data_IF_558750693388
#
_entry.id   IF_558750693388
#
_cell.length_a   1.000
_cell.length_b   1.000
_cell.length_c   1.000
_cell.angle_alpha   90.00
_cell.angle_beta   90.00
_cell.angle_gamma   90.00
#
_symmetry.space_group_name_H-M   'P 1'
#
loop_
_entity.id
_entity.type
_entity.pdbx_description
1 polymer ?
#
# COMPACT_ATOMS: atom_id res chain seq x y z
N UNK A 1 -14.22 12.87 19.99
CA UNK A 1 -12.83 12.80 19.88
C UNK A 1 -12.37 11.42 19.31
N UNK A 2 -11.52 11.78 18.30
CA UNK A 2 -10.87 10.76 17.36
C UNK A 2 -10.10 9.56 17.94
N UNK A 3 -10.09 8.35 18.41
CA UNK A 3 -9.24 7.46 19.23
C UNK A 3 -8.00 7.71 18.37
N UNK A 4 -8.29 7.58 17.06
CA UNK A 4 -6.82 7.13 16.10
C UNK A 4 -6.17 8.50 16.37
N UNK A 5 -6.43 9.93 16.17
CA UNK A 5 -5.69 11.09 16.07
C UNK A 5 -5.08 11.51 17.67
N UNK A 6 -5.89 10.48 18.34
CA UNK A 6 -5.02 10.69 19.92
C UNK A 6 -4.05 9.70 20.31
N UNK A 7 -3.47 8.72 19.73
CA UNK A 7 -2.48 7.81 19.53
C UNK A 7 -1.69 8.76 18.99
N UNK A 8 -0.30 8.53 19.56
CA UNK A 8 1.14 9.17 19.15
C UNK A 8 1.95 8.45 18.21
N UNK A 9 2.67 8.96 16.82
CA UNK A 9 2.98 7.99 16.55
C UNK A 9 4.97 8.07 17.05
N UNK A 10 5.16 6.87 17.39
CA UNK A 10 6.31 6.35 17.43
C UNK A 10 7.51 6.87 16.41
N UNK A 11 8.68 7.45 16.92
CA UNK A 11 9.65 7.13 15.65
C UNK A 11 10.51 6.41 15.99
N UNK A 12 10.77 4.77 15.53
CA UNK A 12 11.86 3.80 15.14
C UNK A 12 13.19 4.78 14.81
N UNK A 13 14.33 4.02 15.89
CA UNK A 13 15.61 4.51 15.65
C UNK A 13 15.80 4.30 14.36
N UNK A 14 16.34 5.44 13.51
CA UNK A 14 17.00 5.54 12.70
C UNK A 14 15.88 6.19 11.29
N UNK A 15 15.04 6.49 11.84
CA UNK A 15 13.87 7.93 11.17
C UNK A 15 14.25 8.54 11.37
N UNK A 16 14.04 9.92 10.39
CA UNK A 16 14.43 11.57 10.77
C UNK A 16 13.36 12.34 10.10
N UNK A 17 12.85 12.72 10.64
CA UNK A 17 11.71 13.79 10.67
C UNK A 17 11.45 15.06 10.52
N UNK A 18 11.38 15.54 9.30
CA UNK A 18 11.23 17.29 8.55
C UNK A 18 10.26 17.79 9.04
N UNK A 19 10.33 19.01 9.39
CA UNK A 19 8.79 19.61 9.15
C UNK A 19 9.00 20.74 8.60
N UNK A 20 8.44 21.16 6.90
CA UNK A 20 8.87 22.63 6.54
C UNK A 20 7.20 23.09 6.29
N UNK A 21 6.89 23.91 7.43
CA UNK A 21 5.34 24.73 7.58
C UNK A 21 4.54 23.47 6.66
N UNK A 22 3.93 23.48 5.62
CA UNK A 22 2.72 22.65 5.60
C UNK A 22 3.25 21.11 4.65
N UNK A 23 4.39 20.75 4.64
CA UNK A 23 5.11 19.93 3.86
C UNK A 23 5.83 19.05 5.55
N UNK A 24 5.66 17.67 5.31
CA UNK A 24 6.10 16.79 6.05
C UNK A 24 7.29 15.81 5.11
N UNK A 25 7.81 15.80 5.87
CA UNK A 25 9.05 14.56 5.50
C UNK A 25 9.67 13.68 6.42
N UNK A 26 9.70 12.68 5.61
CA UNK A 26 9.80 11.23 6.74
C UNK A 26 11.03 10.37 6.05
N UNK A 27 12.64 10.06 6.38
CA UNK A 27 13.30 9.78 5.74
C UNK A 27 13.43 8.53 6.89
N UNK A 28 14.11 7.44 5.94
CA UNK A 28 14.66 6.12 6.72
C UNK A 28 15.56 5.21 6.00
N UNK A 29 15.82 3.85 6.19
CA UNK A 29 16.52 2.99 5.65
C UNK A 29 16.08 2.53 4.29
N UNK A 30 15.11 2.92 4.18
CA UNK A 30 14.28 2.33 2.65
C UNK A 30 13.84 3.39 1.90
N UNK A 31 14.23 4.65 2.07
CA UNK A 31 14.05 5.95 1.06
C UNK A 31 13.52 6.97 2.35
N UNK A 32 13.00 8.06 1.25
CA UNK A 32 12.30 9.06 1.65
C UNK A 32 11.06 9.73 1.02
N UNK A 33 10.05 9.53 2.08
CA UNK A 33 8.61 10.00 1.86
C UNK A 33 7.78 11.59 2.09
N UNK A 34 7.42 12.46 1.40
CA UNK A 34 6.99 13.44 1.75
C UNK A 34 5.66 13.67 1.19
N UNK A 35 4.96 14.55 2.41
CA UNK A 35 3.42 14.52 2.00
C UNK A 35 3.17 15.87 2.49
N UNK A 36 1.71 17.13 2.09
CA UNK A 36 1.63 17.90 2.33
C UNK A 36 0.61 17.88 3.38
N UNK A 37 0.44 18.63 4.39
CA UNK A 37 -0.21 18.97 5.84
C UNK A 37 -1.41 19.32 5.66
N UNK A 38 -2.18 18.95 5.49
CA UNK A 38 -3.49 19.96 5.65
C UNK A 38 -3.16 21.45 6.67
N UNK A 39 -4.06 22.52 6.17
CA UNK A 39 -3.86 23.96 7.41
C UNK A 39 -4.57 23.73 8.59
N UNK A 40 -5.95 22.55 8.62
CA UNK A 40 -6.14 21.86 10.16
C UNK A 40 -5.73 21.23 10.70
N UNK A 41 -4.59 20.98 10.42
CA UNK A 41 -3.62 20.21 10.77
C UNK A 41 -2.53 20.34 11.93
N UNK A 42 -2.71 20.59 13.47
CA UNK A 42 -1.11 20.88 13.66
C UNK A 42 -0.33 19.62 13.98
N UNK A 43 0.71 19.48 13.82
CA UNK A 43 1.92 18.31 13.87
C UNK A 43 3.07 19.17 15.36
N UNK A 44 3.00 17.99 16.18
CA UNK A 44 4.16 18.59 17.34
C UNK A 44 5.27 17.50 17.45
N UNK A 45 6.15 17.70 17.40
CA UNK A 45 7.37 16.74 17.48
C UNK A 45 8.11 16.89 19.14
N UNK A 46 7.84 15.43 19.66
CA UNK A 46 8.36 15.62 21.22
C UNK A 46 9.68 14.51 20.33
N UNK A 47 10.02 14.12 21.70
CA UNK A 47 11.33 13.10 22.42
C UNK A 47 10.90 12.00 21.40
N UNK A 48 11.63 11.91 20.14
CA UNK A 48 11.09 10.00 19.43
C UNK A 48 9.47 10.20 18.75
N UNK A 49 8.92 10.93 19.24
CA UNK A 49 7.15 11.39 19.25
C UNK A 49 6.31 12.07 18.62
N UNK A 50 5.57 11.73 17.60
CA UNK A 50 4.75 12.66 16.46
C UNK A 50 3.26 12.40 17.36
N UNK A 51 2.68 14.11 17.17
CA UNK A 51 1.63 14.05 18.03
C UNK A 51 0.77 15.00 16.90
N UNK A 52 -0.46 14.73 17.16
CA UNK A 52 -1.54 15.76 15.88
C UNK A 52 -2.56 15.83 16.43
N UNK A 53 -2.91 17.17 16.55
CA UNK A 53 -3.80 18.03 16.80
C UNK A 53 -4.66 18.72 15.68
N UNK A 54 -6.31 18.83 15.76
CA UNK A 54 -6.79 19.52 14.86
C UNK A 54 -7.06 21.18 15.58
N UNK A 55 -6.29 21.63 14.35
CA UNK A 55 -6.79 23.33 13.94
C UNK A 55 -8.05 23.43 14.24
N UNK A 56 -9.01 23.73 15.24
CA UNK A 56 -10.58 24.64 15.60
C UNK A 56 -11.46 23.20 15.93
N UNK A 57 -12.28 23.67 15.90
CA UNK A 57 -13.55 22.78 16.79
C UNK A 57 -14.22 22.07 15.66
N UNK A 58 -14.10 21.91 14.45
CA UNK A 58 -14.62 21.40 13.10
C UNK A 58 -14.90 20.13 13.25
N UNK A 59 -15.55 19.22 12.60
CA UNK A 59 -15.96 18.14 12.63
C UNK A 59 -14.96 17.31 11.35
N UNK A 60 -14.60 18.28 10.27
CA UNK A 60 -13.78 17.98 9.41
C UNK A 60 -12.04 18.17 9.52
N UNK A 61 -11.94 19.36 10.88
CA UNK A 61 -10.34 18.94 11.19
C UNK A 61 -10.22 18.36 12.10
N UNK A 62 -11.04 17.97 12.89
CA UNK A 62 -11.04 16.13 13.78
C UNK A 62 -11.28 14.99 12.71
N UNK A 63 -11.71 14.90 11.55
CA UNK A 63 -10.95 13.79 10.70
C UNK A 63 -9.91 13.92 10.00
N UNK A 64 -9.29 15.35 9.45
CA UNK A 64 -8.15 14.93 9.00
C UNK A 64 -7.28 14.84 9.85
N UNK A 65 -6.97 15.28 11.11
CA UNK A 65 -6.35 14.78 12.10
C UNK A 65 -6.15 13.36 11.96
N UNK A 66 -6.91 12.69 12.53
CA UNK A 66 -6.87 10.81 12.27
C UNK A 66 -6.04 10.85 11.17
N UNK A 67 -6.76 11.25 9.72
CA UNK A 67 -6.47 10.71 8.58
C UNK A 67 -4.71 11.00 8.63
N UNK A 68 -4.03 12.39 8.44
CA UNK A 68 -2.72 12.75 8.51
C UNK A 68 -2.22 11.57 9.58
N UNK A 69 -2.54 11.69 10.96
CA UNK A 69 -1.87 10.48 11.36
C UNK A 69 -1.63 9.35 11.26
N UNK A 70 -2.79 8.60 10.30
CA UNK A 70 -2.74 6.96 9.68
C UNK A 70 -1.44 7.12 8.12
N UNK A 71 -1.95 8.04 7.93
CA UNK A 71 -0.66 8.38 6.68
C UNK A 71 0.90 8.55 7.04
N UNK A 72 1.58 9.66 8.25
CA UNK A 72 2.25 9.78 8.59
C UNK A 72 2.97 8.31 9.34
N UNK A 73 2.24 7.68 10.41
CA UNK A 73 2.13 6.12 10.65
C UNK A 73 2.51 4.92 9.44
N UNK A 74 1.70 5.11 8.23
CA UNK A 74 1.89 4.38 7.25
C UNK A 74 3.39 4.91 6.65
N UNK A 75 4.00 6.06 6.75
CA UNK A 75 4.92 6.47 5.86
C UNK A 75 6.25 6.29 6.89
N UNK A 76 6.24 6.63 8.07
CA UNK A 76 7.25 5.59 9.15
C UNK A 76 7.67 4.29 9.06
N UNK A 77 6.50 3.72 8.91
CA UNK A 77 6.79 2.07 8.57
C UNK A 77 7.29 1.78 7.67
N UNK A 78 6.48 2.49 6.48
CA UNK A 78 6.98 2.15 4.84
C UNK A 78 8.62 2.72 4.79
N UNK A 79 9.44 3.69 5.34
CA UNK A 79 10.92 3.89 5.24
C UNK A 79 11.20 3.28 6.32
N UNK A 80 10.95 2.91 7.30
CA UNK A 80 11.43 1.81 8.34
C UNK A 80 11.69 0.20 7.90
N UNK A 81 10.41 -0.34 7.62
CA UNK A 81 10.30 -1.58 7.45
C UNK A 81 10.43 -2.22 6.01
N UNK A 82 8.98 -0.91 5.27
CA UNK A 82 8.77 -1.60 4.09
C UNK A 82 7.26 -1.87 4.56
N UNK A 83 6.93 -1.89 2.67
CA UNK A 83 5.75 -2.54 2.74
C UNK A 83 5.59 -3.66 1.61
N UNK A 84 5.06 -4.88 1.84
CA UNK A 84 5.12 -6.19 1.06
C UNK A 84 3.59 -6.91 0.90
N UNK A 85 3.09 -6.59 -0.60
CA UNK A 85 2.24 -7.33 -0.98
C UNK A 85 2.28 -8.77 -1.78
N UNK A 86 1.68 -10.05 -1.60
CA UNK A 86 2.02 -10.95 -2.45
C UNK A 86 0.72 -11.38 -2.93
N UNK A 87 0.99 -11.40 -4.59
CA UNK A 87 -0.46 -11.95 -5.18
C UNK A 87 0.12 -13.04 -5.76
N UNK A 88 -1.33 -14.22 -5.49
CA UNK A 88 -1.10 -15.39 -6.16
C UNK A 88 -1.88 -15.19 -7.76
N UNK A 89 -1.52 -16.13 -8.84
CA UNK A 89 -2.16 -16.25 -10.02
C UNK A 89 -2.43 -17.94 -9.93
N UNK A 90 -4.17 -17.82 -9.53
CA UNK A 90 -4.72 -19.38 -9.86
C UNK A 90 -5.51 -19.46 -11.28
N UNK A 91 -4.72 -20.14 -12.09
CA UNK A 91 -5.15 -20.78 -13.52
C UNK A 91 -4.53 -21.60 -14.44
N UNK A 92 -4.60 -22.69 -14.88
CA UNK A 92 -4.24 -23.39 -15.92
C UNK A 92 -3.64 -22.46 -17.26
N UNK A 93 -2.13 -22.78 -16.99
CA UNK A 93 -1.29 -21.70 -17.75
C UNK A 93 -1.25 -20.28 -17.54
N UNK A 94 -1.52 -20.02 -16.17
CA UNK A 94 -0.99 -18.20 -15.86
C UNK A 94 0.42 -18.71 -14.81
N UNK A 95 1.18 -17.36 -15.72
CA UNK A 95 2.36 -16.66 -15.37
C UNK A 95 2.52 -15.50 -15.30
N UNK A 96 3.77 -15.26 -14.52
CA UNK A 96 3.67 -13.99 -14.31
C UNK A 96 5.38 -14.15 -14.24
N UNK A 97 6.03 -13.04 -15.02
CA UNK A 97 7.40 -12.77 -15.13
C UNK A 97 8.13 -11.65 -15.04
N UNK A 98 8.97 -11.58 -14.36
CA UNK A 98 9.43 -9.68 -13.46
C UNK A 98 10.83 -9.79 -14.82
N UNK A 99 10.69 -8.39 -15.47
CA UNK A 99 11.92 -8.02 -16.51
C UNK A 99 12.36 -6.69 -15.91
N UNK A 100 12.77 -6.33 -15.24
CA UNK A 100 13.17 -4.94 -14.43
C UNK A 100 12.17 -4.49 -14.23
N UNK A 101 11.64 -3.23 -14.65
CA UNK A 101 10.37 -2.55 -13.80
C UNK A 101 8.94 -3.00 -14.59
N UNK A 102 9.39 -3.97 -15.48
CA UNK A 102 8.13 -4.22 -16.25
C UNK A 102 7.60 -5.79 -16.10
N UNK A 103 6.64 -5.83 -15.45
CA UNK A 103 5.50 -7.50 -15.09
C UNK A 103 5.27 -8.03 -16.22
N UNK A 104 5.59 -9.06 -16.85
CA UNK A 104 4.66 -10.15 -18.01
C UNK A 104 3.76 -10.61 -17.44
N UNK A 105 2.58 -10.83 -18.02
CA UNK A 105 1.48 -11.46 -17.31
C UNK A 105 0.90 -12.40 -18.30
N UNK A 106 0.90 -13.80 -18.30
CA UNK A 106 0.10 -14.69 -19.44
C UNK A 106 -1.13 -14.67 -18.30
N UNK A 107 -2.45 -14.48 -18.71
CA UNK A 107 -3.56 -14.99 -17.81
C UNK A 107 -4.69 -15.13 -18.52
N UNK A 108 -4.70 -15.73 -19.89
CA UNK A 108 -5.42 -17.00 -20.87
C UNK A 108 -6.18 -15.84 -21.66
N UNK A 109 -5.66 -14.62 -22.12
CA UNK A 109 -6.02 -14.02 -22.74
C UNK A 109 -5.21 -13.95 -24.41
N UNK A 110 -5.84 -14.05 -25.46
CA UNK A 110 -4.91 -13.61 -26.81
C UNK A 110 -3.97 -13.25 -27.18
N UNK A 111 -3.02 -12.10 -26.15
CA UNK A 111 -1.97 -11.21 -25.72
C UNK A 111 -1.78 -11.53 -24.84
N UNK A 112 -0.27 -11.18 -24.18
CA UNK A 112 0.34 -11.23 -23.27
C UNK A 112 -0.01 -10.04 -22.49
N UNK A 113 -0.08 -9.39 -21.17
CA UNK A 113 -0.39 -8.54 -20.30
C UNK A 113 0.76 -8.27 -20.06
N UNK A 114 1.35 -6.54 -20.51
CA UNK A 114 2.65 -5.97 -19.53
C UNK A 114 2.46 -4.54 -18.71
N UNK A 115 2.79 -4.85 -17.65
CA UNK A 115 2.07 -4.14 -15.98
C UNK A 115 3.63 -3.17 -15.92
N UNK A 116 3.67 -1.93 -16.04
CA UNK A 116 4.77 -0.68 -16.01
C UNK A 116 4.52 -0.69 -14.17
N UNK A 117 5.63 -1.00 -13.44
CA UNK A 117 5.82 -0.51 -12.15
C UNK A 117 5.76 1.26 -11.69
N UNK A 118 5.16 1.42 -10.95
CA UNK A 118 5.21 3.03 -10.31
C UNK A 118 6.69 3.24 -9.99
N UNK A 119 6.92 4.36 -9.96
CA UNK A 119 8.55 4.73 -9.20
C UNK A 119 8.26 4.23 -7.93
N UNK A 120 9.73 3.43 -7.43
CA UNK A 120 9.42 3.49 -5.82
C UNK A 120 8.54 1.83 -5.54
N UNK A 121 8.01 0.94 -6.49
CA UNK A 121 7.26 -0.36 -6.28
C UNK A 121 8.70 -1.08 -7.02
N UNK A 122 8.83 -1.80 -6.18
CA UNK A 122 10.09 -3.61 -6.51
C UNK A 122 9.26 -4.52 -7.01
N UNK A 123 9.36 -5.37 -7.48
CA UNK A 123 8.38 -6.83 -7.56
C UNK A 123 9.03 -7.64 -8.10
N UNK A 124 9.27 -9.26 -7.39
CA UNK A 124 9.60 -10.18 -7.59
C UNK A 124 9.00 -11.22 -7.91
N UNK A 125 9.06 -12.42 -9.05
CA UNK A 125 8.66 -13.47 -8.63
C UNK A 125 9.11 -15.00 -8.53
N UNK A 126 9.12 -15.00 -6.89
CA UNK A 126 9.76 -16.36 -6.32
C UNK A 126 9.25 -17.71 -7.29
N UNK A 127 7.95 -17.29 -8.02
CA UNK A 127 7.49 -18.71 -8.24
C UNK A 127 6.39 -17.93 -9.68
N UNK A 128 6.72 -19.09 -11.08
CA UNK A 128 5.72 -18.72 -11.78
C UNK A 128 4.29 -18.54 -11.68
N UNK A 129 3.36 -18.34 -10.96
CA UNK A 129 2.45 -18.48 -10.19
C UNK A 129 2.51 -17.15 -8.77
N UNK A 130 3.19 -16.20 -8.75
CA UNK A 130 3.16 -15.65 -7.30
C UNK A 130 4.02 -14.66 -7.85
N UNK A 131 3.52 -13.39 -7.53
CA UNK A 131 4.51 -11.85 -7.40
C UNK A 131 4.44 -11.47 -6.02
N UNK A 132 5.26 -10.81 -5.43
CA UNK A 132 5.72 -10.53 -4.50
C UNK A 132 6.00 -8.65 -4.60
N UNK A 133 5.29 -8.28 -4.43
CA UNK A 133 5.77 -6.37 -4.36
C UNK A 133 5.95 -5.73 -3.48
N UNK A 134 7.04 -4.93 -3.60
CA UNK A 134 7.79 -4.00 -2.59
C UNK A 134 7.51 -2.67 -2.15
N UNK A 135 7.40 -1.72 -1.73
CA UNK A 135 7.69 -0.57 -1.39
C UNK A 135 7.67 0.08 -0.20
N UNK A 136 8.41 1.56 -0.42
CA UNK A 136 8.24 1.89 0.82
C UNK A 136 6.61 2.97 1.05
N UNK A 137 5.81 2.86 -0.06
CA UNK A 137 4.39 3.83 -0.26
C UNK A 137 3.86 2.86 -0.37
N UNK A 138 2.80 2.71 0.81
CA UNK A 138 1.78 1.84 1.20
C UNK A 138 1.24 1.81 -0.03
N UNK A 139 0.51 3.52 -0.65
CA UNK A 139 -0.56 3.45 -1.73
C UNK A 139 -0.13 3.13 -2.68
N UNK A 140 1.40 3.24 -3.15
CA UNK A 140 1.56 2.90 -4.86
C UNK A 140 1.73 1.41 -4.74
N UNK A 141 2.00 0.83 -3.47
CA UNK A 141 1.99 -0.68 -3.19
C UNK A 141 0.30 -1.48 -3.26
N UNK A 142 -0.36 -0.63 -2.72
CA UNK A 142 -2.00 -0.78 -2.70
C UNK A 142 -2.14 -0.53 -4.54
N UNK A 143 -2.17 0.29 -4.97
CA UNK A 143 -2.45 0.59 -6.25
C UNK A 143 -1.88 -0.07 -7.26
N UNK A 144 -0.78 -0.47 -7.23
CA UNK A 144 0.02 -1.78 -8.10
C UNK A 144 -1.13 -3.39 -8.12
N UNK A 145 -0.96 -3.31 -6.73
CA UNK A 145 -1.66 -4.62 -6.59
C UNK A 145 -2.51 -4.62 -6.94
N UNK A 146 -3.52 -3.75 -6.97
CA UNK A 146 -5.15 -3.83 -7.01
C UNK A 146 -5.23 -3.51 -8.45
N UNK A 147 -4.08 -3.26 -9.42
CA UNK A 147 -4.59 -2.89 -11.00
C UNK A 147 -3.80 -4.00 -11.45
N UNK A 148 -2.95 -4.49 -10.96
CA UNK A 148 -2.55 -6.34 -11.37
C UNK A 148 -3.60 -7.28 -11.36
N UNK A 149 -4.10 -7.30 -10.32
CA UNK A 149 -5.34 -7.81 -9.89
C UNK A 149 -6.62 -7.74 -10.77
N UNK A 150 -7.01 -6.61 -11.28
CA UNK A 150 -7.74 -5.65 -12.03
C UNK A 150 -7.84 -6.51 -13.35
N UNK A 151 -6.96 -6.94 -13.89
CA UNK A 151 -6.41 -7.63 -15.15
C UNK A 151 -7.05 -8.68 -15.40
N UNK A 152 -7.47 -9.56 -14.32
CA UNK A 152 -8.24 -10.82 -13.69
C UNK A 152 -8.80 -11.23 -12.75
N UNK A 153 -9.70 -10.67 -12.46
CA UNK A 153 -10.07 -11.20 -10.56
C UNK A 153 -11.04 -12.07 -10.83
N UNK A 154 -10.00 -12.94 -9.69
CA UNK A 154 -10.96 -14.34 -9.31
C UNK A 154 -11.87 -14.44 -9.49
N UNK A 155 -12.67 -14.96 -10.53
CA UNK A 155 -13.88 -15.89 -10.54
C UNK A 155 -14.54 -16.71 -8.96
N UNK A 156 -16.53 -16.55 -9.43
CA UNK A 156 -16.67 -17.11 -7.81
C UNK A 156 -17.01 -18.30 -8.06
N UNK A 157 -16.39 -19.46 -9.17
CA UNK A 157 -16.99 -20.68 -9.46
C UNK A 157 -15.50 -21.48 -8.64
N UNK A 158 -14.57 -21.53 -9.73
CA UNK A 158 -13.25 -22.08 -9.25
C UNK A 158 -12.00 -21.42 -8.27
N UNK A 159 -12.39 -20.30 -8.36
CA UNK A 159 -11.26 -19.14 -8.20
C UNK A 159 -10.46 -18.53 -8.80
N UNK A 160 -10.26 -18.88 -10.18
CA UNK A 160 -9.28 -18.47 -10.91
C UNK A 160 -9.46 -16.94 -11.63
N UNK A 161 -7.84 -16.37 -11.41
CA UNK A 161 -8.17 -14.93 -11.93
C UNK A 161 -7.10 -14.80 -10.67
N UNK A 162 -6.08 -13.19 -10.53
CA UNK A 162 -5.41 -12.98 -9.88
C UNK A 162 -6.10 -12.27 -8.44
N UNK A 163 -5.70 -13.11 -7.19
CA UNK A 163 -5.97 -12.73 -5.72
C UNK A 163 -4.81 -12.00 -5.21
N UNK A 164 -5.25 -11.51 -3.98
CA UNK A 164 -3.91 -11.12 -3.03
C UNK A 164 -4.21 -12.46 -2.09
N UNK A 165 -3.25 -12.48 -1.69
CA UNK A 165 -2.46 -13.91 -0.80
C UNK A 165 -3.38 -13.22 0.53
N UNK A 166 -4.33 -14.51 0.54
CA UNK A 166 -5.13 -14.04 2.08
C UNK A 166 -6.51 -13.93 2.07
N UNK A 167 -6.80 -13.40 0.62
CA UNK A 167 -8.05 -12.96 0.45
C UNK A 167 -8.90 -13.69 0.21
N UNK A 168 -9.90 -13.66 0.97
CA UNK A 168 -11.27 -14.22 1.01
C UNK A 168 -12.30 -14.36 -0.13
N UNK A 169 -12.02 -15.14 -0.77
CA UNK A 169 -12.90 -15.12 -2.44
C UNK A 169 -14.22 -15.91 -2.17
N UNK A 170 -15.33 -14.88 -2.27
CA UNK A 170 -16.78 -15.58 -2.19
C UNK A 170 -16.44 -16.93 -3.05
N UNK A 171 -17.04 -18.13 -2.99
CA UNK A 171 -17.17 -19.08 -3.91
C UNK A 171 -19.00 -19.20 -4.27
N UNK A 172 -19.59 -19.54 -5.23
CA UNK A 172 -21.08 -20.24 -5.63
C UNK A 172 -20.75 -21.36 -6.10
N UNK A 173 -21.80 -22.63 -5.31
CA UNK A 173 -21.96 -23.78 -5.67
C UNK A 173 -22.89 -23.35 -6.80
N UNK A 174 -22.03 -24.71 -7.69
CA UNK A 174 -23.02 -24.70 -9.21
C UNK A 174 -23.99 -25.27 -9.18
N UNK A 175 -25.61 -25.16 -9.94
CA UNK A 175 -26.92 -25.86 -9.11
C UNK A 175 -26.39 -27.45 -9.63
N UNK A 176 -26.65 -28.14 -8.36
CA UNK A 176 -26.66 -29.97 -8.51
C UNK A 176 -27.98 -30.22 -9.78
N UNK A 177 -27.78 -30.86 -11.01
CA UNK A 177 -28.88 -30.79 -11.38
C UNK A 177 -29.56 -32.09 -10.46
#
# INVERSE_FOLDING_TARGET
MSRVANNPVELPKGVEVSLDGSKISVKGAKGTLAMSVNSQVEIKQGDNVLTFAAVGQDASARAMSGTTRSLVSNMVTGVSQGFEKKLDLVGVGYRAQVQGSKINLTLGFSHPVVYELANGVTAETPSQTEILLKSSDKQKLGQAAAEIRAFRPPEPYKGKGVRISGEYVRRKEAKKK
#
